data_IF_490730154192
#
_entry.id   IF_490730154192
#
_cell.length_a   1.000
_cell.length_b   1.000
_cell.length_c   1.000
_cell.angle_alpha   90.00
_cell.angle_beta   90.00
_cell.angle_gamma   90.00
#
_symmetry.space_group_name_H-M   'P 1'
#
loop_
_entity.id
_entity.type
_entity.pdbx_description
1 polymer ?
#
# COMPACT_ATOMS: atom_id res chain seq x y z
N UNK A 1 68.92 -21.95 59.17
CA UNK A 1 68.80 -20.96 57.40
C UNK A 1 67.81 -22.23 56.73
N UNK A 2 66.77 -21.28 56.90
CA UNK A 2 66.03 -22.28 55.53
C UNK A 2 64.49 -20.85 55.05
N UNK A 3 65.02 -20.70 53.84
CA UNK A 3 64.08 -19.62 53.61
C UNK A 3 63.11 -20.24 52.64
N UNK A 4 62.05 -20.06 53.29
CA UNK A 4 60.74 -20.76 52.51
C UNK A 4 59.90 -19.90 51.00
N UNK A 5 60.13 -20.97 50.28
CA UNK A 5 59.60 -20.93 49.06
C UNK A 5 58.77 -20.23 49.21
N UNK A 6 57.87 -18.97 48.74
CA UNK A 6 56.81 -18.57 48.42
C UNK A 6 55.83 -18.72 47.28
N UNK A 7 55.91 -20.19 46.54
CA UNK A 7 55.19 -19.91 45.31
C UNK A 7 53.70 -20.39 45.87
N UNK A 8 53.01 -18.96 45.78
CA UNK A 8 51.22 -19.29 46.20
C UNK A 8 50.20 -19.77 44.84
N UNK A 9 49.84 -20.50 44.89
CA UNK A 9 48.77 -21.17 42.88
C UNK A 9 48.86 -20.00 42.29
N UNK A 10 49.34 -20.23 41.26
CA UNK A 10 48.71 -18.92 39.93
C UNK A 10 47.54 -18.91 39.63
N UNK A 11 47.33 -18.05 39.80
CA UNK A 11 45.42 -18.02 40.17
C UNK A 11 45.67 -17.17 38.48
N UNK A 12 45.38 -18.21 37.28
CA UNK A 12 44.95 -17.48 35.97
C UNK A 12 44.00 -15.95 35.76
N UNK A 13 44.64 -15.56 34.67
CA UNK A 13 43.86 -14.00 34.78
C UNK A 13 42.33 -14.11 34.05
N UNK A 14 41.72 -13.07 34.98
CA UNK A 14 40.41 -13.48 34.61
C UNK A 14 39.99 -13.35 32.71
N UNK A 15 39.03 -14.37 32.40
CA UNK A 15 39.04 -14.44 31.20
C UNK A 15 38.11 -12.81 30.87
N UNK A 16 38.38 -12.42 29.73
CA UNK A 16 37.93 -11.27 29.31
C UNK A 16 36.45 -11.50 29.25
N UNK A 17 35.83 -10.53 29.84
CA UNK A 17 34.53 -10.49 29.86
C UNK A 17 33.75 -10.38 28.08
N UNK A 18 34.06 -11.23 27.16
CA UNK A 18 33.12 -10.57 26.06
C UNK A 18 31.70 -10.13 26.42
N UNK A 19 31.27 -10.09 27.45
CA UNK A 19 29.67 -9.38 27.48
C UNK A 19 29.48 -7.51 27.43
N UNK A 20 30.79 -7.36 27.28
CA UNK A 20 30.91 -6.13 26.76
C UNK A 20 30.71 -5.62 25.11
N UNK A 21 30.48 -6.39 24.36
CA UNK A 21 29.90 -6.53 22.74
C UNK A 21 28.92 -6.16 23.18
N UNK A 22 28.55 -4.99 23.15
CA UNK A 22 27.16 -4.31 23.17
C UNK A 22 26.24 -5.00 22.18
N UNK A 23 25.36 -5.79 22.51
CA UNK A 23 23.96 -6.05 21.73
C UNK A 23 23.82 -5.06 20.45
N UNK A 24 23.78 -5.16 19.28
CA UNK A 24 23.80 -4.63 18.41
C UNK A 24 22.11 -3.71 18.81
N UNK A 25 22.57 -2.45 18.84
CA UNK A 25 20.76 -1.32 19.36
C UNK A 25 20.09 -1.82 18.30
N UNK A 26 19.19 -2.63 18.63
CA UNK A 26 17.99 -2.66 17.59
C UNK A 26 17.12 -1.24 17.35
N UNK A 27 17.60 -0.82 16.39
CA UNK A 27 17.13 0.76 16.04
C UNK A 27 15.69 0.74 16.50
N UNK A 28 15.40 2.00 17.16
CA UNK A 28 14.70 2.16 18.55
C UNK A 28 13.72 2.76 17.53
N UNK A 29 12.24 1.32 17.88
CA UNK A 29 11.03 1.90 16.44
C UNK A 29 10.74 3.53 16.60
N UNK A 30 10.14 3.80 15.48
CA UNK A 30 9.94 5.11 15.14
C UNK A 30 8.91 5.88 16.22
N UNK A 31 9.18 7.00 16.94
CA UNK A 31 8.69 7.32 18.10
C UNK A 31 6.89 8.20 17.19
N UNK A 32 6.71 8.26 16.51
CA UNK A 32 5.78 9.14 15.46
C UNK A 32 5.02 8.32 14.53
N UNK A 33 3.40 8.58 14.66
CA UNK A 33 2.39 7.44 13.78
C UNK A 33 3.13 7.79 12.16
N UNK A 34 3.72 8.90 12.21
CA UNK A 34 4.15 8.96 10.32
C UNK A 34 5.25 8.25 10.11
N UNK A 35 6.21 8.58 11.16
CA UNK A 35 7.64 7.59 11.04
C UNK A 35 7.29 6.44 10.95
N UNK A 36 6.46 5.34 11.64
CA UNK A 36 5.68 4.17 11.43
C UNK A 36 5.44 3.94 10.01
N UNK A 37 4.33 4.64 9.68
CA UNK A 37 3.90 4.44 7.72
C UNK A 37 5.05 4.36 7.20
N UNK A 38 5.83 5.66 7.20
CA UNK A 38 7.01 5.75 6.05
C UNK A 38 8.31 4.39 6.09
N UNK A 39 8.29 4.14 7.53
CA UNK A 39 9.05 2.86 8.13
C UNK A 39 8.41 1.68 7.11
N UNK A 40 7.21 1.34 7.58
CA UNK A 40 6.58 0.45 7.17
C UNK A 40 6.15 0.15 5.31
N UNK A 41 6.53 1.56 5.11
CA UNK A 41 5.95 1.92 3.36
C UNK A 41 7.36 1.34 2.93
N UNK A 42 8.56 2.06 3.10
CA UNK A 42 10.10 1.41 3.04
C UNK A 42 10.06 0.14 3.03
N UNK A 43 9.72 -0.31 4.23
CA UNK A 43 10.03 -1.54 4.37
C UNK A 43 9.56 -2.86 3.50
N UNK A 44 8.18 -2.44 3.12
CA UNK A 44 7.58 -3.24 1.69
C UNK A 44 7.86 -3.09 0.51
N UNK A 45 8.46 -2.32 0.21
CA UNK A 45 8.70 -1.61 -0.95
C UNK A 45 10.32 -2.11 -1.41
N UNK A 46 11.43 -2.20 -0.47
CA UNK A 46 12.73 -2.68 -0.48
C UNK A 46 12.72 -4.09 -0.04
N UNK A 47 12.22 -4.53 1.21
CA UNK A 47 12.32 -5.74 1.91
C UNK A 47 10.77 -6.29 2.08
N UNK A 48 10.35 -6.54 1.41
CA UNK A 48 9.01 -7.17 2.21
C UNK A 48 8.89 -8.93 1.80
N UNK A 49 10.55 -9.57 2.03
CA UNK A 49 10.31 -10.90 2.59
C UNK A 49 10.83 -10.69 4.10
N UNK A 50 11.43 -9.69 4.65
CA UNK A 50 11.65 -9.04 6.09
C UNK A 50 10.15 -8.96 6.46
N UNK A 51 9.69 -8.08 5.54
CA UNK A 51 8.70 -7.50 6.13
C UNK A 51 7.25 -8.52 6.94
N UNK A 52 6.99 -9.40 5.46
CA UNK A 52 5.92 -10.39 5.77
C UNK A 52 6.03 -10.91 7.52
N UNK A 53 7.19 -11.51 8.13
CA UNK A 53 6.78 -12.32 8.82
C UNK A 53 6.98 -11.22 10.19
N UNK A 54 7.29 -10.32 10.34
CA UNK A 54 6.83 -9.15 11.43
C UNK A 54 5.80 -8.93 11.39
N UNK A 55 4.80 -8.51 10.22
CA UNK A 55 3.43 -8.38 10.25
C UNK A 55 2.73 -9.35 10.27
N UNK A 56 3.24 -10.69 10.42
CA UNK A 56 2.58 -12.23 10.50
C UNK A 56 2.29 -12.37 12.47
N UNK A 57 3.60 -11.68 12.91
CA UNK A 57 3.54 -11.55 14.38
C UNK A 57 3.06 -10.06 15.04
N UNK A 58 2.79 -9.32 14.39
CA UNK A 58 1.82 -8.05 14.56
C UNK A 58 0.48 -8.22 15.20
N UNK A 59 -0.30 -8.43 16.14
CA UNK A 59 -1.53 -8.03 16.55
C UNK A 59 -2.25 -6.75 16.30
N UNK A 60 -2.36 -6.61 15.24
CA UNK A 60 -2.58 -4.78 14.88
C UNK A 60 -4.35 -5.33 14.57
N UNK A 61 -4.98 -4.26 15.17
CA UNK A 61 -6.32 -4.00 15.04
C UNK A 61 -6.92 -3.89 13.36
N UNK A 62 -7.88 -4.44 13.00
CA UNK A 62 -8.55 -3.97 11.52
C UNK A 62 -8.78 -2.51 11.33
N UNK A 63 -8.94 -1.72 12.16
CA UNK A 63 -9.38 -0.62 12.32
C UNK A 63 -7.88 0.38 11.85
N UNK A 64 -6.96 0.06 12.87
CA UNK A 64 -5.46 0.82 13.23
C UNK A 64 -5.05 0.47 11.82
N UNK A 65 -5.16 -0.43 10.78
CA UNK A 65 -4.69 -0.96 9.72
C UNK A 65 -5.29 0.24 8.45
N UNK A 66 -6.75 0.12 8.38
CA UNK A 66 -7.57 1.27 7.66
C UNK A 66 -7.33 2.71 8.23
N UNK A 67 -7.50 2.75 9.43
CA UNK A 67 -7.22 4.47 9.98
C UNK A 67 -6.06 4.65 9.90
N UNK A 68 -4.59 4.28 10.07
CA UNK A 68 -2.82 4.46 10.19
C UNK A 68 -2.39 4.32 8.92
N UNK A 69 -2.56 2.98 7.93
CA UNK A 69 -2.06 2.60 7.12
C UNK A 69 -2.67 2.81 5.42
N UNK A 70 -4.29 2.41 5.71
CA UNK A 70 -4.81 2.54 4.22
C UNK A 70 -5.05 4.06 4.42
N UNK A 71 -5.67 4.87 5.12
CA UNK A 71 -6.39 6.15 4.85
C UNK A 71 -5.54 7.16 4.50
N UNK A 72 -4.47 7.31 5.14
CA UNK A 72 -3.57 8.65 4.37
C UNK A 72 -2.72 8.08 3.34
N UNK A 73 -2.16 7.05 2.58
CA UNK A 73 -1.96 6.11 1.91
C UNK A 73 -2.97 6.02 0.55
N UNK A 74 -4.85 6.30 0.68
CA UNK A 74 -5.13 6.52 -0.10
C UNK A 74 -5.50 7.88 -0.72
N UNK A 75 -5.54 8.86 0.94
CA UNK A 75 -5.70 10.38 0.56
C UNK A 75 -4.72 10.64 -0.37
N UNK A 76 -3.34 10.38 -0.15
CA UNK A 76 -2.43 10.92 -1.17
C UNK A 76 -2.69 10.33 -2.42
N UNK A 77 -3.10 9.50 -2.86
CA UNK A 77 -3.71 9.05 -4.05
C UNK A 77 -4.50 9.87 -4.60
N UNK A 78 -5.95 10.19 -4.34
CA UNK A 78 -6.58 10.56 -4.41
C UNK A 78 -7.17 12.48 -4.91
N UNK A 79 -5.57 12.80 -3.73
CA UNK A 79 -5.48 14.48 -3.97
C UNK A 79 -4.62 14.43 -4.64
N UNK A 80 -3.47 13.71 -5.31
CA UNK A 80 -2.17 13.65 -6.13
C UNK A 80 -3.21 13.52 -7.84
N UNK A 81 -4.17 12.38 -8.03
CA UNK A 81 -4.70 12.18 -9.00
C UNK A 81 -6.14 13.34 -9.25
N UNK A 82 -6.50 13.63 -8.30
CA UNK A 82 -7.69 14.96 -8.62
C UNK A 82 -7.37 16.35 -9.36
N UNK A 83 -5.63 16.74 -8.38
CA UNK A 83 -5.32 17.84 -8.39
C UNK A 83 -4.39 17.75 -9.91
N UNK A 84 -3.74 16.62 -10.70
CA UNK A 84 -3.45 16.72 -11.35
C UNK A 84 -4.95 16.63 -12.84
N UNK A 85 -5.48 15.82 -12.07
CA UNK A 85 -7.22 15.97 -13.77
C UNK A 85 -7.37 17.83 -13.56
N UNK A 86 -7.62 18.46 -12.25
CA UNK A 86 -7.90 20.00 -12.56
C UNK A 86 -7.02 20.77 -13.21
N UNK A 87 -5.65 20.60 -12.81
CA UNK A 87 -4.32 21.56 -13.16
C UNK A 87 -3.96 21.22 -14.36
N UNK A 88 -3.51 19.78 -14.83
CA UNK A 88 -3.01 19.34 -15.92
C UNK A 88 -4.07 19.12 -16.97
N UNK A 89 -5.15 17.96 -16.66
CA UNK A 89 -6.07 17.40 -17.14
C UNK A 89 -5.92 15.97 -17.57
N UNK A 90 -6.94 15.47 -17.49
CA UNK A 90 -6.75 13.70 -18.14
C UNK A 90 -7.14 13.79 -19.87
N UNK A 91 -6.17 12.92 -20.62
CA UNK A 91 -5.94 12.55 -21.58
C UNK A 91 -7.09 11.67 -22.04
N UNK A 92 -8.02 12.31 -23.40
CA UNK A 92 -9.38 11.74 -23.53
C UNK A 92 -8.86 11.49 -24.79
N UNK A 93 -8.59 10.37 -25.29
CA UNK A 93 -8.59 10.15 -26.86
C UNK A 93 -10.05 9.69 -27.27
N UNK A 94 -10.43 10.28 -28.58
CA UNK A 94 -9.53 11.23 -29.56
C UNK A 94 -10.15 12.62 -28.96
N UNK A 95 -10.55 12.97 -28.56
CA UNK A 95 -11.09 14.09 -27.39
C UNK A 95 -10.34 15.42 -27.01
N UNK A 96 -8.76 14.96 -27.20
CA UNK A 96 -7.87 15.81 -26.72
C UNK A 96 -7.74 15.50 -24.83
N UNK A 97 -7.60 16.60 -24.26
CA UNK A 97 -7.83 16.59 -22.60
C UNK A 97 -9.05 17.23 -22.10
N UNK A 98 -9.24 16.31 -21.16
CA UNK A 98 -10.56 17.21 -20.22
C UNK A 98 -10.03 17.45 -18.76
N UNK A 99 -10.18 18.72 -18.64
CA UNK A 99 -10.07 19.82 -17.05
C UNK A 99 -10.97 19.70 -16.51
N UNK A 100 -10.69 18.92 -15.05
CA UNK A 100 -12.23 18.61 -14.07
C UNK A 100 -11.86 20.28 -13.63
N UNK A 101 -13.09 21.31 -13.47
CA UNK A 101 -13.76 21.84 -12.24
C UNK A 101 -13.03 21.54 -11.01
N UNK A 102 -13.15 22.73 -10.45
CA UNK A 102 -12.17 22.63 -8.72
C UNK A 102 -13.51 21.96 -7.79
N UNK A 103 -14.84 21.76 -8.41
CA UNK A 103 -15.80 21.31 -7.88
C UNK A 103 -15.77 19.71 -8.22
N UNK A 104 -15.80 19.76 -9.55
CA UNK A 104 -15.52 18.46 -9.81
C UNK A 104 -14.50 17.96 -9.32
N UNK A 105 -13.31 18.22 -9.31
CA UNK A 105 -12.15 18.02 -8.56
C UNK A 105 -12.07 17.13 -7.10
N UNK A 106 -12.65 18.09 -6.95
CA UNK A 106 -13.06 17.57 -5.32
C UNK A 106 -13.87 16.72 -4.89
N UNK A 107 -15.08 16.48 -5.64
CA UNK A 107 -15.78 15.67 -5.72
C UNK A 107 -15.65 14.08 -5.91
N UNK A 108 -14.64 14.18 -7.29
CA UNK A 108 -13.75 13.08 -7.45
C UNK A 108 -12.65 12.43 -6.50
N UNK A 109 -12.04 13.83 -5.69
CA UNK A 109 -11.11 13.41 -4.80
C UNK A 109 -11.76 12.33 -3.48
N UNK A 110 -13.13 12.99 -3.20
CA UNK A 110 -13.99 11.88 -2.03
C UNK A 110 -14.12 10.81 -2.70
N UNK A 111 -14.69 10.66 -3.61
CA UNK A 111 -15.15 9.59 -4.09
C UNK A 111 -14.44 8.50 -4.70
N UNK A 112 -13.12 8.92 -4.84
CA UNK A 112 -11.89 7.98 -5.33
C UNK A 112 -11.37 7.46 -4.12
N UNK A 113 -11.59 8.59 -2.96
CA UNK A 113 -11.03 8.00 -1.18
C UNK A 113 -11.67 7.25 -0.92
N UNK A 114 -13.14 6.86 -0.74
CA UNK A 114 -14.37 6.25 -0.42
C UNK A 114 -14.40 4.65 -0.84
N UNK A 115 -14.11 5.22 -2.91
CA UNK A 115 -14.05 3.65 -3.31
C UNK A 115 -12.86 2.96 -2.82
N UNK A 116 -11.38 4.13 -2.50
CA UNK A 116 -10.29 3.30 -2.31
C UNK A 116 -10.56 2.18 -1.03
N UNK A 117 -11.84 2.46 0.38
CA UNK A 117 -11.77 1.72 1.10
C UNK A 117 -12.66 0.59 1.21
N UNK A 118 -13.31 0.75 -0.03
CA UNK A 118 -14.33 -0.23 -0.55
C UNK A 118 -13.30 -1.59 -0.87
N UNK A 119 -12.66 -0.60 -2.04
CA UNK A 119 -11.78 -1.98 -2.52
C UNK A 119 -10.95 -2.62 -2.02
N UNK A 120 -10.00 -2.20 -0.92
CA UNK A 120 -9.31 -2.88 -0.27
C UNK A 120 -10.22 -4.19 0.80
N UNK A 121 -11.87 -3.56 1.36
CA UNK A 121 -12.46 -4.52 2.07
C UNK A 121 -13.02 -5.53 1.16
N UNK A 122 -13.50 -5.72 -0.14
CA UNK A 122 -14.00 -6.28 -0.89
C UNK A 122 -12.57 -7.18 -1.43
N UNK A 123 -11.32 -6.77 -1.64
CA UNK A 123 -10.51 -7.66 -2.35
C UNK A 123 -9.78 -8.48 -0.99
N UNK A 124 -9.89 -7.89 0.36
CA UNK A 124 -9.83 -8.59 1.44
C UNK A 124 -10.61 -10.02 1.56
N UNK A 125 -12.01 -9.76 1.72
CA UNK A 125 -13.16 -10.21 2.13
C UNK A 125 -12.52 -11.36 0.84
N UNK A 126 -12.52 -11.09 -0.59
CA UNK A 126 -11.92 -12.34 -1.73
C UNK A 126 -10.90 -13.15 -1.01
N UNK A 127 -9.64 -12.54 -0.77
CA UNK A 127 -8.88 -13.00 0.10
C UNK A 127 -8.99 -14.29 1.24
N UNK A 128 -9.73 -13.94 1.66
CA UNK A 128 -10.09 -14.59 3.18
C UNK A 128 -11.08 -16.00 2.14
N UNK A 129 -12.02 -15.09 1.96
CA UNK A 129 -12.98 -16.40 1.31
C UNK A 129 -12.60 -17.58 0.36
N UNK A 130 -11.52 -17.00 -0.53
CA UNK A 130 -10.83 -17.78 -1.50
C UNK A 130 -9.58 -18.87 -0.96
N UNK A 131 -9.22 -18.52 0.38
CA UNK A 131 -7.80 -18.81 1.39
C UNK A 131 -8.31 -20.48 1.11
N UNK A 132 -9.56 -21.46 1.53
CA UNK A 132 -9.53 -22.65 2.35
C UNK A 132 -9.05 -23.13 0.55
N UNK A 133 -9.87 -22.89 -0.82
CA UNK A 133 -9.88 -22.95 -2.19
C UNK A 133 -7.98 -23.54 -2.28
N UNK A 134 -7.42 -22.68 -1.91
CA UNK A 134 -5.32 -22.84 -2.10
C UNK A 134 -5.05 -23.31 -0.95
N UNK A 135 -5.84 -24.39 -0.46
CA UNK A 135 -5.50 -24.62 1.53
C UNK A 135 -4.56 -23.87 2.27
N UNK A 136 -4.91 -22.69 2.18
CA UNK A 136 -4.96 -21.60 2.67
C UNK A 136 -5.97 -21.57 4.62
N UNK A 137 -5.54 -20.59 5.32
CA UNK A 137 -6.90 -20.94 6.18
C UNK A 137 -7.84 -19.18 6.46
N UNK A 138 -8.83 -19.46 6.98
CA UNK A 138 -9.64 -17.96 6.73
C UNK A 138 -9.46 -17.35 7.90
N UNK A 139 -8.65 -15.93 7.49
CA UNK A 139 -8.35 -14.98 8.96
C UNK A 139 -8.59 -13.67 8.54
N UNK A 140 -9.60 -13.20 8.39
CA UNK A 140 -9.92 -12.02 7.67
C UNK A 140 -9.41 -10.41 8.16
N UNK A 141 -8.37 -10.86 9.85
CA UNK A 141 -7.58 -9.81 9.85
C UNK A 141 -6.18 -10.11 9.09
N UNK A 142 -6.18 -11.54 8.51
CA UNK A 142 -4.73 -11.29 7.82
C UNK A 142 -5.02 -11.70 6.39
N UNK A 143 -6.39 -11.69 5.97
CA UNK A 143 -6.61 -11.04 4.67
C UNK A 143 -6.36 -9.62 4.04
N UNK A 144 -7.00 -9.04 5.12
CA UNK A 144 -7.25 -7.23 5.21
C UNK A 144 -5.37 -6.74 5.30
N UNK A 145 -4.63 -7.36 5.78
CA UNK A 145 -3.29 -7.04 5.68
C UNK A 145 -2.26 -7.39 4.68
N UNK A 146 -2.38 -8.63 4.01
CA UNK A 146 -2.07 -8.98 3.33
C UNK A 146 -2.61 -8.13 2.09
N UNK A 147 -3.69 -7.80 1.58
CA UNK A 147 -4.34 -7.15 0.77
C UNK A 147 -3.99 -5.57 0.90
N UNK A 148 -4.35 -4.82 2.25
CA UNK A 148 -3.38 -3.17 2.15
C UNK A 148 -1.73 -3.43 1.90
N UNK A 149 -1.29 -4.00 2.48
CA UNK A 149 0.12 -4.00 2.41
C UNK A 149 0.51 -4.20 1.17
N UNK A 150 -0.22 -5.16 -0.04
CA UNK A 150 0.14 -4.99 -1.04
C UNK A 150 -0.10 -4.11 -2.07
N UNK A 151 -1.38 -3.48 -1.93
CA UNK A 151 -1.65 -2.22 -2.57
C UNK A 151 -0.38 -0.99 -2.36
N UNK A 152 0.53 -0.96 -1.04
CA UNK A 152 1.44 0.10 -1.37
C UNK A 152 2.13 0.61 -2.43
N UNK A 153 2.43 0.03 -3.21
CA UNK A 153 3.46 0.81 -4.52
C UNK A 153 2.41 0.91 -5.30
N UNK A 154 0.91 0.80 -5.40
CA UNK A 154 0.10 1.28 -6.28
C UNK A 154 -0.74 2.68 -5.45
N UNK A 155 -0.46 2.91 -4.19
CA UNK A 155 -0.48 4.09 -3.76
C UNK A 155 0.22 5.16 -3.81
N UNK A 156 2.09 4.71 -3.61
CA UNK A 156 2.78 5.52 -4.08
C UNK A 156 3.48 5.70 -5.38
N UNK A 157 2.99 5.07 -6.14
CA UNK A 157 2.69 5.35 -7.53
C UNK A 157 1.68 6.44 -7.70
N UNK A 158 0.32 6.34 -7.38
CA UNK A 158 -0.11 6.92 -7.36
C UNK A 158 -0.38 8.67 -6.89
N UNK A 159 0.84 9.08 -6.15
CA UNK A 159 1.66 10.42 -5.96
C UNK A 159 1.91 10.77 -7.54
N UNK A 160 2.83 10.24 -8.25
CA UNK A 160 3.00 10.48 -9.18
C UNK A 160 2.33 10.70 -10.46
N UNK A 161 0.80 10.23 -10.21
CA UNK A 161 -0.23 10.93 -11.22
C UNK A 161 -0.66 12.32 -11.23
N UNK A 162 -0.22 12.84 -9.95
CA UNK A 162 0.07 14.78 -9.94
C UNK A 162 0.59 15.11 -11.60
N UNK A 163 1.36 14.25 -12.02
CA UNK A 163 1.81 14.53 -13.26
C UNK A 163 1.26 13.52 -14.40
N UNK A 164 -0.23 13.42 -15.33
CA UNK A 164 -0.97 12.52 -16.18
C UNK A 164 0.07 11.51 -16.92
N UNK A 165 1.12 12.25 -17.32
CA UNK A 165 2.24 12.11 -18.25
C UNK A 165 2.85 10.76 -17.71
N UNK A 166 3.21 10.68 -16.50
CA UNK A 166 3.92 9.27 -15.23
C UNK A 166 2.89 8.64 -15.33
N UNK A 167 1.55 8.13 -15.94
CA UNK A 167 1.22 7.31 -15.47
C UNK A 167 1.49 5.85 -15.95
N UNK A 168 1.80 6.15 -17.29
CA UNK A 168 2.60 4.34 -17.20
C UNK A 168 3.39 4.08 -16.40
N UNK A 169 4.37 4.92 -15.87
CA UNK A 169 5.50 4.56 -14.97
C UNK A 169 4.69 4.16 -13.74
N UNK A 170 3.36 4.81 -13.24
CA UNK A 170 2.79 4.64 -12.28
C UNK A 170 2.09 3.10 -12.38
N UNK A 171 1.77 2.90 -13.39
CA UNK A 171 0.89 1.50 -13.75
C UNK A 171 2.17 0.06 -13.59
N UNK A 172 3.45 0.93 -14.39
CA UNK A 172 4.07 -0.10 -13.56
C UNK A 172 4.92 -0.83 -12.49
N UNK A 173 4.91 0.78 -11.43
CA UNK A 173 5.45 0.42 -10.08
C UNK A 173 3.95 -0.59 -9.01
N UNK A 174 2.78 -0.41 -9.88
CA UNK A 174 1.57 -1.03 -9.45
C UNK A 174 1.56 -3.02 -9.56
N UNK A 175 2.54 -2.98 -10.50
CA UNK A 175 2.91 -4.84 -10.76
C UNK A 175 3.48 -5.29 -10.05
N UNK A 176 4.19 -4.25 -9.37
CA UNK A 176 5.05 -4.44 -7.77
C UNK A 176 4.01 -5.21 -6.78
N UNK A 177 2.63 -4.68 -6.66
CA UNK A 177 1.93 -5.14 -5.71
C UNK A 177 1.45 -6.75 -6.26
N UNK A 178 1.59 -7.00 -7.20
CA UNK A 178 1.17 -8.32 -7.50
C UNK A 178 2.46 -9.14 -6.85
N UNK A 179 3.87 -8.62 -7.09
CA UNK A 179 4.89 -9.35 -6.14
C UNK A 179 4.39 -9.43 -4.74
N UNK A 180 4.06 -8.52 -4.33
CA UNK A 180 4.45 -8.38 -2.46
C UNK A 180 2.40 -9.41 -2.56
N UNK A 181 1.88 -9.53 -3.42
CA UNK A 181 0.91 -10.30 -2.55
C UNK A 181 0.45 -12.20 -3.03
N UNK A 182 1.61 -12.18 -3.58
CA UNK A 182 2.00 -13.75 -3.92
C UNK A 182 3.37 -14.25 -2.74
N UNK A 183 4.32 -13.06 -2.73
CA UNK A 183 4.86 -13.31 -0.80
C UNK A 183 4.10 -13.28 -0.05
N UNK A 184 3.29 -12.52 0.09
CA UNK A 184 2.41 -12.26 1.81
C UNK A 184 1.56 -13.36 1.98
N UNK A 185 0.96 -14.25 1.01
CA UNK A 185 -0.34 -15.06 0.89
C UNK A 185 0.23 -16.41 1.58
N UNK A 186 1.38 -17.04 1.35
CA UNK A 186 2.17 -17.79 1.94
C UNK A 186 2.32 -17.80 3.68
N UNK A 187 2.48 -16.58 4.05
CA UNK A 187 3.34 -16.43 5.53
C UNK A 187 2.11 -15.81 6.22
N UNK A 188 0.71 -14.71 5.19
CA UNK A 188 -0.13 -14.37 6.44
C UNK A 188 -1.54 -14.94 6.05
N UNK A 189 -1.88 -16.14 5.10
CA UNK A 189 -3.15 -16.92 4.76
C UNK A 189 -2.59 -18.27 4.62
N UNK A 190 -1.17 -18.47 5.18
CA UNK A 190 -0.74 -19.99 5.41
C UNK A 190 -1.36 -20.33 4.12
N UNK A 191 -1.53 -20.35 2.76
CA UNK A 191 -1.60 -20.85 1.45
C UNK A 191 -0.22 -21.40 1.13
N UNK A 192 -0.52 -22.71 0.56
CA UNK A 192 0.17 -23.77 0.13
C UNK A 192 1.50 -23.54 -0.82
N UNK A 193 2.40 -23.35 -1.12
CA UNK A 193 3.46 -22.67 -1.81
C UNK A 193 3.05 -23.10 -3.09
N UNK A 194 2.75 -24.34 -3.48
CA UNK A 194 2.08 -24.88 -5.11
C UNK A 194 1.17 -24.38 -5.52
N UNK A 195 0.26 -23.73 -4.54
CA UNK A 195 -1.21 -23.19 -5.26
C UNK A 195 -1.06 -22.19 -5.41
N UNK A 196 -0.17 -21.26 -4.23
CA UNK A 196 0.13 -19.86 -4.18
C UNK A 196 -0.42 -19.02 -5.80
N UNK A 197 0.45 -19.17 -6.71
CA UNK A 197 0.48 -18.32 -7.78
C UNK A 197 -0.97 -18.48 -8.65
N UNK A 198 -1.51 -19.74 -8.38
CA UNK A 198 -3.05 -19.79 -8.75
C UNK A 198 -3.98 -19.08 -7.74
N UNK A 199 -3.61 -18.75 -6.96
CA UNK A 199 -4.67 -18.14 -5.53
C UNK A 199 -4.07 -16.27 -6.06
N UNK A 200 -2.94 -16.20 -6.35
CA UNK A 200 -2.59 -14.62 -6.63
C UNK A 200 -3.45 -14.74 -8.11
N UNK A 201 -3.01 -15.30 -8.86
CA UNK A 201 -4.03 -15.19 -10.35
C UNK A 201 -5.31 -14.62 -9.46
N UNK A 202 -6.22 -15.53 -9.35
CA UNK A 202 -7.76 -15.39 -9.21
C UNK A 202 -7.65 -14.25 -8.49
N UNK A 203 -7.21 -14.14 -7.35
CA UNK A 203 -7.25 -12.17 -6.56
C UNK A 203 -7.04 -11.53 -7.44
N UNK A 204 -5.79 -11.61 -8.63
CA UNK A 204 -5.66 -10.22 -9.83
C UNK A 204 -7.00 -9.50 -10.15
N UNK A 205 -7.09 -11.23 -10.85
CA UNK A 205 -8.48 -11.14 -12.18
C UNK A 205 -9.93 -10.44 -11.64
N UNK A 206 -10.05 -11.03 -10.15
CA UNK A 206 -11.01 -10.15 -9.42
C UNK A 206 -11.03 -8.90 -9.15
N UNK A 207 -9.86 -8.39 -9.06
CA UNK A 207 -8.97 -7.14 -8.56
C UNK A 207 -9.36 -6.26 -9.42
N UNK A 208 -9.19 -6.51 -10.52
CA UNK A 208 -8.97 -6.34 -11.84
C UNK A 208 -10.45 -5.85 -12.35
N UNK A 209 -11.53 -6.86 -12.78
CA UNK A 209 -12.73 -6.77 -12.63
C UNK A 209 -13.48 -5.88 -11.51
N UNK A 210 -13.45 -5.64 -10.37
CA UNK A 210 -13.80 -4.72 -9.45
C UNK A 210 -13.35 -3.57 -9.96
N UNK A 211 -11.83 -3.18 -9.86
CA UNK A 211 -11.32 -2.03 -10.24
C UNK A 211 -12.04 -1.73 -11.89
N UNK A 212 -12.42 -2.11 -12.31
CA UNK A 212 -12.58 -2.09 -13.85
C UNK A 212 -14.39 -1.17 -13.93
N UNK A 213 -14.75 -1.91 -12.70
CA UNK A 213 -16.62 -2.09 -12.33
C UNK A 213 -16.44 -0.38 -11.44
N UNK A 214 -15.52 -0.55 -10.89
CA UNK A 214 -15.62 0.85 -10.03
C UNK A 214 -15.21 2.09 -10.93
N UNK A 215 -14.37 1.44 -11.60
CA UNK A 215 -14.39 3.16 -12.57
C UNK A 215 -15.18 3.08 -13.58
N UNK A 216 -16.16 2.73 -14.56
CA UNK A 216 -17.24 2.82 -14.86
C UNK A 216 -18.43 3.62 -14.15
N UNK A 217 -18.71 3.20 -13.20
CA UNK A 217 -19.50 3.61 -11.60
C UNK A 217 -19.31 5.34 -11.33
N UNK A 218 -18.07 5.06 -11.40
CA UNK A 218 -17.21 6.23 -11.31
C UNK A 218 -17.62 7.42 -12.04
N UNK A 219 -17.10 7.19 -13.13
CA UNK A 219 -17.40 7.65 -14.47
C UNK A 219 -18.82 8.21 -14.31
N UNK A 220 -19.80 7.16 -14.82
CA UNK A 220 -20.99 7.41 -14.87
C UNK A 220 -21.56 8.47 -13.79
N UNK A 221 -21.21 7.71 -12.89
CA UNK A 221 -21.97 8.91 -10.99
C UNK A 221 -20.74 10.87 -11.18
N UNK A 222 -20.25 10.76 -11.88
CA UNK A 222 -19.06 11.78 -11.91
C UNK A 222 -19.74 12.85 -13.08
N UNK A 223 -20.20 11.77 -13.93
CA UNK A 223 -21.18 12.69 -15.38
C UNK A 223 -22.34 13.08 -15.17
N UNK A 224 -23.25 12.15 -14.06
CA UNK A 224 -24.66 12.56 -13.47
C UNK A 224 -24.30 14.18 -12.90
N UNK A 225 -23.78 14.17 -11.65
CA UNK A 225 -23.66 14.94 -10.78
C UNK A 225 -22.99 16.40 -11.40
N UNK A 226 -21.80 16.25 -11.97
CA UNK A 226 -20.97 17.10 -12.54
C UNK A 226 -21.50 17.20 -14.32
N UNK A 227 -22.26 17.78 -14.92
CA UNK A 227 -22.68 17.82 -16.63
C UNK A 227 -21.35 18.63 -17.01
N UNK A 228 -20.42 18.08 -17.87
CA UNK A 228 -19.92 19.46 -18.58
C UNK A 228 -20.24 20.27 -18.87
N UNK A 229 -19.63 21.49 -17.98
CA UNK A 229 -19.67 22.65 -18.76
C UNK A 229 -19.52 22.59 -20.95
N UNK A 230 -20.46 22.11 -21.41
CA UNK A 230 -20.16 22.05 -22.73
C UNK A 230 -20.64 23.57 -23.24
N UNK A 231 -19.35 23.90 -23.10
CA UNK A 231 -18.74 25.58 -23.36
C UNK A 231 -19.10 25.23 -25.06
N UNK A 232 -19.94 25.34 -25.94
CA UNK A 232 -20.76 26.01 -26.72
C UNK A 232 -19.45 26.96 -27.67
N UNK A 233 -18.38 26.51 -28.37
CA UNK A 233 -17.25 27.37 -29.02
C UNK A 233 -18.35 28.37 -29.78
N UNK A 234 -19.24 29.43 -29.51
CA UNK A 234 -19.76 30.26 -30.03
C UNK A 234 -20.68 31.51 -29.65
N UNK A 235 -21.04 30.82 -28.25
CA UNK A 235 -21.90 32.19 -27.57
C UNK A 235 -21.11 33.42 -27.12
N UNK A 236 -20.25 33.77 -27.52
CA UNK A 236 -19.59 35.25 -27.64
C UNK A 236 -20.90 36.20 -27.84
N UNK A 237 -21.69 36.54 -26.62
CA UNK A 237 -22.22 37.83 -26.62
C UNK A 237 -21.39 39.02 -26.82
N UNK A 238 -21.41 39.51 -28.09
CA UNK A 238 -21.10 40.74 -28.38
C UNK A 238 -22.01 42.03 -27.58
N UNK A 239 -21.32 42.96 -26.57
CA UNK A 239 -21.84 43.38 -25.65
C UNK A 239 -21.20 44.89 -26.59
N UNK A 240 -21.76 45.06 -27.07
CA UNK A 240 -21.69 46.85 -27.43
C UNK A 240 -22.09 47.49 -26.70
#
# INVERSE_FOLDING_TARGET
>A
MTSPDGSGPDVPPPAPDYRAGGKPESPEPPRTPFARLVARVRGMLLAPRREWPLIAAETTASADIYLRYVAPLAAVGAIASSLGAWRVGIPAVPYGTIRLGPGAALAGAILHFALQFATVLVVALIVNALAPTFGGQKDPRRALQVTAYSFTPAWVAAALTILPTLGAIASLLGLYGLYLLYTGLPVLMQAKRDRTLGYTVVIVICTVAITVAIAIASGVLLGILTPPDVGVPGSGTARA
#
